data_IF_100028966707
#
_entry.id   IF_100028966707
#
_cell.length_a   1.000
_cell.length_b   1.000
_cell.length_c   1.000
_cell.angle_alpha   90.00
_cell.angle_beta   90.00
_cell.angle_gamma   90.00
#
_symmetry.space_group_name_H-M   'P 1'
#
loop_
_entity.id
_entity.type
_entity.pdbx_description
1 polymer ?
#
# COMPACT_ATOMS: atom_id res chain seq x y z
N UNK A 1 4.93 -6.92 9.25
CA UNK A 1 4.16 -6.04 8.05
C UNK A 1 3.21 -6.33 7.85
N UNK A 2 1.82 -5.77 7.31
CA UNK A 2 0.46 -6.02 7.36
C UNK A 2 0.54 -7.14 5.90
N UNK A 3 0.10 -7.94 5.77
CA UNK A 3 0.08 -8.64 4.07
C UNK A 3 -1.57 -8.67 4.17
N UNK A 4 -2.16 -8.32 2.72
CA UNK A 4 -3.54 -9.03 2.84
C UNK A 4 -3.73 -9.83 1.40
N UNK A 5 -4.43 -10.89 1.58
CA UNK A 5 -4.63 -11.73 0.21
C UNK A 5 -5.72 -11.34 -0.51
N UNK A 6 -5.07 -11.39 -2.01
CA UNK A 6 -6.16 -11.02 -3.40
C UNK A 6 -5.56 -11.59 -4.33
N UNK A 7 -7.22 -12.47 -4.91
CA UNK A 7 -6.62 -13.52 -5.42
C UNK A 7 -6.15 -14.91 -5.19
N UNK A 8 -5.09 -15.27 -5.89
CA UNK A 8 -4.23 -15.89 -5.33
C UNK A 8 -3.11 -15.60 -4.88
N UNK A 9 -2.68 -14.19 -4.57
CA UNK A 9 -1.72 -13.34 -4.33
C UNK A 9 -1.45 -12.74 -3.01
N UNK A 10 -0.24 -13.09 -2.08
CA UNK A 10 -0.90 -11.78 -0.99
C UNK A 10 0.34 -10.48 -1.30
N UNK A 11 -0.22 -9.80 -0.86
CA UNK A 11 0.32 -8.12 -1.19
C UNK A 11 0.69 -7.60 0.14
N UNK A 12 1.90 -6.83 0.50
CA UNK A 12 2.54 -6.11 1.59
C UNK A 12 1.60 -4.75 1.07
N UNK A 13 1.36 -4.41 2.36
CA UNK A 13 0.58 -2.84 2.00
C UNK A 13 0.97 -2.13 3.51
N UNK A 14 0.45 -0.67 3.70
CA UNK A 14 0.79 -0.03 4.71
C UNK A 14 -0.40 0.85 4.94
N UNK A 15 -0.83 0.76 6.07
CA UNK A 15 -2.18 1.21 6.03
C UNK A 15 -1.60 2.77 7.01
N UNK A 16 -2.20 4.24 7.09
CA UNK A 16 -1.93 5.07 8.15
C UNK A 16 -3.56 6.13 7.91
N UNK A 17 -3.79 6.34 9.11
CA UNK A 17 -5.36 6.91 9.80
C UNK A 17 -6.09 6.40 9.72
N UNK A 18 -7.22 7.33 10.30
CA UNK A 18 -8.40 6.62 10.96
C UNK A 18 -9.56 7.48 9.58
N UNK A 19 -9.79 8.06 9.18
CA UNK A 19 -10.54 8.64 8.36
C UNK A 19 -12.07 8.07 7.71
N UNK A 20 -12.47 8.51 7.35
CA UNK A 20 -14.06 7.59 6.91
C UNK A 20 -14.06 7.66 5.38
N UNK A 21 -13.14 8.62 4.59
CA UNK A 21 -12.73 8.72 3.38
C UNK A 21 -11.28 7.83 3.34
N UNK A 22 -11.46 6.91 2.50
CA UNK A 22 -9.83 6.27 2.03
C UNK A 22 -9.45 6.79 0.83
N UNK A 23 -8.29 6.47 0.76
CA UNK A 23 -7.27 7.02 -0.52
C UNK A 23 -6.43 5.88 -0.55
N UNK A 24 -6.36 4.72 -1.78
CA UNK A 24 -5.56 4.03 -2.06
C UNK A 24 -4.33 4.47 -2.83
N UNK A 25 -3.01 4.14 -2.25
CA UNK A 25 -1.78 4.64 -3.07
C UNK A 25 -1.16 3.60 -3.94
N UNK A 26 -0.85 3.50 -5.41
CA UNK A 26 -0.53 2.71 -6.01
C UNK A 26 0.59 3.41 -6.63
N UNK A 27 1.55 2.58 -6.39
CA UNK A 27 2.94 2.77 -7.05
C UNK A 27 3.42 2.84 -8.19
N UNK A 28 4.27 3.43 -9.39
CA UNK A 28 4.92 3.31 -10.34
C UNK A 28 6.06 1.85 -10.78
N UNK A 29 6.23 2.10 -11.99
CA UNK A 29 7.09 1.13 -12.24
C UNK A 29 8.35 1.00 -11.53
N UNK A 30 9.06 -0.08 -11.30
CA UNK A 30 10.39 0.13 -10.23
C UNK A 30 10.47 0.13 -8.98
N UNK A 31 8.94 0.25 -8.21
CA UNK A 31 9.16 1.13 -6.87
C UNK A 31 7.98 -0.11 -5.79
N UNK A 32 7.99 0.09 -5.30
CA UNK A 32 6.85 0.06 -4.03
C UNK A 32 6.15 0.80 -3.28
N UNK A 33 4.91 -0.03 -2.40
CA UNK A 33 4.28 1.21 -1.50
C UNK A 33 5.25 2.11 -0.68
N UNK A 34 6.27 1.58 0.30
CA UNK A 34 7.53 2.80 0.64
C UNK A 34 7.78 3.76 -0.18
N UNK A 35 7.75 4.10 -1.47
CA UNK A 35 7.45 5.62 -1.81
C UNK A 35 6.48 6.90 -1.34
N UNK A 36 5.36 6.07 -0.45
CA UNK A 36 4.15 6.56 -0.50
C UNK A 36 3.94 6.89 1.34
N UNK A 37 5.28 6.81 1.81
CA UNK A 37 5.23 6.94 3.11
C UNK A 37 5.07 8.31 4.11
N UNK A 38 5.99 9.78 3.13
CA UNK A 38 5.63 11.02 3.46
C UNK A 38 4.23 11.42 3.15
N UNK A 39 3.34 10.67 2.31
CA UNK A 39 2.38 11.00 1.35
C UNK A 39 0.83 10.95 2.24
N UNK A 40 1.37 9.21 2.80
CA UNK A 40 0.22 8.87 3.65
C UNK A 40 -0.02 9.55 5.16
N UNK A 41 1.44 10.00 5.55
CA UNK A 41 1.57 10.71 6.81
C UNK A 41 1.12 12.03 6.61
N UNK A 42 1.18 12.85 5.61
CA UNK A 42 0.25 14.03 5.16
C UNK A 42 -1.20 13.97 5.03
N UNK A 43 -1.31 13.10 4.49
CA UNK A 43 -2.88 12.37 3.91
C UNK A 43 -3.64 11.91 5.46
N UNK A 44 -2.62 11.09 6.07
CA UNK A 44 -3.65 10.93 7.47
C UNK A 44 -3.73 12.23 8.46
N UNK A 45 -2.83 13.42 8.54
CA UNK A 45 -2.97 14.12 9.39
C UNK A 45 -4.40 15.48 8.87
N UNK A 46 -4.49 15.52 6.86
CA UNK A 46 -5.44 15.96 6.19
C UNK A 46 -6.73 15.15 6.83
N UNK A 47 -6.76 13.89 7.49
CA UNK A 47 -7.57 13.65 8.09
C UNK A 47 -8.53 12.23 7.25
N UNK A 48 -7.73 11.86 5.95
CA UNK A 48 -7.89 10.51 5.59
C UNK A 48 -7.35 9.21 6.41
N UNK A 49 -7.91 8.26 5.74
CA UNK A 49 -7.64 6.58 5.77
C UNK A 49 -7.10 6.47 4.40
N UNK A 50 -5.55 6.34 4.88
CA UNK A 50 -4.52 5.76 3.20
C UNK A 50 -4.01 3.94 3.60
N UNK A 51 -4.42 3.60 2.61
CA UNK A 51 -3.44 2.06 2.30
C UNK A 51 -2.53 2.22 0.95
N UNK A 52 -1.12 1.97 0.98
CA UNK A 52 -0.13 1.78 0.38
C UNK A 52 0.03 0.68 0.12
N UNK A 53 -0.08 0.54 -1.27
CA UNK A 53 -0.13 -1.28 -1.81
C UNK A 53 0.96 -1.35 -2.60
N UNK A 54 1.93 -2.63 -2.54
CA UNK A 54 2.79 -2.71 -3.23
C UNK A 54 2.45 -4.29 -4.03
N UNK A 55 2.63 -4.00 -5.28
CA UNK A 55 1.79 -4.52 -6.59
C UNK A 55 2.61 -6.32 -6.43
N UNK A 56 2.04 -6.92 -7.39
CA UNK A 56 2.63 -8.06 -7.72
C UNK A 56 4.44 -8.26 -8.18
N UNK A 57 5.11 -8.88 -7.39
CA UNK A 57 6.60 -8.43 -8.01
C UNK A 57 7.79 -7.65 -6.87
N UNK A 58 6.68 -6.18 -6.39
CA UNK A 58 7.29 -5.41 -5.86
C UNK A 58 7.16 -5.61 -4.54
N UNK A 59 7.88 -4.71 -3.57
CA UNK A 59 8.18 -5.15 -2.25
C UNK A 59 8.00 -5.93 -1.43
N UNK A 60 7.67 -6.28 -0.06
CA UNK A 60 7.04 -7.88 0.07
C UNK A 60 6.45 -8.71 -0.41
N UNK A 61 5.26 -8.04 -1.52
CA UNK A 61 4.32 -8.60 -2.05
C UNK A 61 4.88 -10.55 -3.05
N UNK A 62 4.02 -11.20 -3.19
CA UNK A 62 4.50 -12.63 -3.91
C UNK A 62 4.81 -11.88 -5.04
N UNK A 63 5.87 -12.56 -6.08
CA UNK A 63 6.03 -12.65 -7.15
C UNK A 63 5.43 -13.37 -8.30
N UNK A 64 5.26 -13.25 -9.75
CA UNK A 64 5.13 -13.73 -10.64
C UNK A 64 5.41 -15.12 -10.42
N UNK A 65 4.92 -16.15 -10.48
CA UNK A 65 5.21 -17.40 -10.66
C UNK A 65 5.47 -18.07 -9.23
N UNK A 66 5.41 -17.13 -7.91
CA UNK A 66 5.46 -17.66 -6.87
C UNK A 66 3.79 -18.00 -6.19
#
# INVERSE_FOLDING_TARGET
>A
MPFVTAGDKRLEYFERGKGDDVVVLIHGAGSSALIWDTVQGLMAGAGFRTIAISLPGAGGSDRPGG
#
